data_IF_530999252274
#
_entry.id   IF_530999252274
#
_cell.length_a   1.000
_cell.length_b   1.000
_cell.length_c   1.000
_cell.angle_alpha   90.00
_cell.angle_beta   90.00
_cell.angle_gamma   90.00
#
_symmetry.space_group_name_H-M   'P 1'
#
loop_
_entity.id
_entity.type
_entity.pdbx_description
1 polymer ?
#
# COMPACT_ATOMS: atom_id res chain seq x y z
N UNK A 1 -3.67 5.25 13.13
CA UNK A 1 -4.03 6.21 12.17
C UNK A 1 -5.07 7.08 12.16
N UNK A 2 -4.90 8.46 11.86
CA UNK A 2 -5.66 9.78 12.20
C UNK A 2 -6.38 9.35 10.96
N UNK A 3 -7.91 9.27 11.30
CA UNK A 3 -8.70 8.86 10.24
C UNK A 3 -8.70 10.37 9.85
N UNK A 4 -8.63 11.74 9.63
CA UNK A 4 -8.74 12.41 9.22
C UNK A 4 -8.23 13.29 7.89
N UNK A 5 -7.24 12.15 7.38
CA UNK A 5 -6.57 11.73 6.47
C UNK A 5 -8.07 11.95 4.70
N UNK A 6 -7.69 12.81 3.82
CA UNK A 6 -8.72 13.13 2.86
C UNK A 6 -8.71 11.94 2.00
N UNK A 7 -9.70 11.29 1.63
CA UNK A 7 -9.66 9.93 0.14
C UNK A 7 -9.28 11.01 -0.82
N UNK A 8 -8.01 10.50 -1.55
CA UNK A 8 -7.71 10.98 -2.56
C UNK A 8 -7.46 9.89 -4.04
N UNK A 9 -7.52 10.51 -5.34
CA UNK A 9 -7.02 9.65 -5.99
C UNK A 9 -5.67 9.57 -6.89
N UNK A 10 -4.71 10.02 -5.92
CA UNK A 10 -3.25 9.62 -5.86
C UNK A 10 -2.68 8.26 -6.45
N UNK A 11 -3.46 7.25 -5.87
CA UNK A 11 -3.48 5.65 -6.10
C UNK A 11 -3.39 5.71 -7.52
N UNK A 12 -4.03 6.20 -8.49
CA UNK A 12 -3.69 5.95 -10.04
C UNK A 12 -2.56 6.07 -10.21
N UNK A 13 -1.68 7.04 -9.61
CA UNK A 13 -0.80 7.39 -10.39
C UNK A 13 0.56 6.83 -9.22
N UNK A 14 0.38 6.33 -7.94
CA UNK A 14 0.99 6.13 -6.99
C UNK A 14 0.59 4.82 -6.78
N UNK A 15 0.72 3.77 -7.68
CA UNK A 15 0.85 2.29 -7.49
C UNK A 15 1.46 1.54 -6.65
N UNK A 16 1.77 0.36 -6.20
CA UNK A 16 2.43 -0.39 -5.67
C UNK A 16 3.79 0.08 -5.04
N UNK A 17 4.76 0.15 -6.25
CA UNK A 17 5.55 0.97 -6.82
C UNK A 17 6.86 0.17 -5.66
N UNK A 18 6.52 -1.12 -5.65
CA UNK A 18 7.99 -1.87 -4.89
C UNK A 18 9.14 -2.09 -4.90
N UNK A 19 9.65 -1.66 -6.32
CA UNK A 19 11.10 -1.45 -6.97
C UNK A 19 11.43 -0.28 -6.45
N UNK A 20 10.84 0.40 -6.75
CA UNK A 20 10.77 2.10 -6.36
C UNK A 20 10.57 2.27 -5.12
N UNK A 21 10.53 1.94 -4.18
CA UNK A 21 10.27 2.23 -2.87
C UNK A 21 11.26 1.31 -2.00
N UNK A 22 11.73 0.18 -2.29
CA UNK A 22 12.99 -0.36 -2.12
C UNK A 22 14.49 0.36 -2.32
N UNK A 23 14.32 0.78 -3.72
CA UNK A 23 15.57 2.07 -4.02
C UNK A 23 15.41 3.25 -2.62
N UNK A 24 14.67 3.64 -2.86
CA UNK A 24 14.29 4.66 -1.77
C UNK A 24 14.38 4.77 -0.45
N UNK A 25 14.27 3.72 0.18
CA UNK A 25 14.48 3.31 1.73
C UNK A 25 15.95 3.04 1.62
N UNK A 26 17.07 2.45 1.32
CA UNK A 26 18.51 2.33 0.80
C UNK A 26 18.89 4.05 1.25
N UNK A 27 18.52 4.91 -0.09
CA UNK A 27 18.48 6.24 0.55
C UNK A 27 18.12 6.86 1.88
N UNK A 28 16.98 6.23 2.30
CA UNK A 28 16.41 6.97 3.23
C UNK A 28 17.10 6.44 4.70
N UNK A 29 17.46 5.27 4.77
CA UNK A 29 17.83 4.79 5.85
C UNK A 29 19.92 5.19 5.93
N UNK A 30 20.31 5.68 4.61
CA UNK A 30 21.78 6.43 4.84
C UNK A 30 21.67 7.68 5.08
N UNK A 31 20.27 8.28 5.63
CA UNK A 31 20.07 9.77 5.70
C UNK A 31 20.38 11.22 4.57
N UNK A 32 20.21 10.34 3.57
CA UNK A 32 19.69 11.30 2.51
C UNK A 32 18.41 12.04 2.40
N UNK A 33 18.51 13.34 2.03
CA UNK A 33 17.71 13.83 2.08
C UNK A 33 16.73 14.05 0.53
N UNK A 34 15.24 13.50 0.89
CA UNK A 34 14.45 13.90 -0.47
C UNK A 34 15.11 14.48 -1.73
N UNK A 35 15.50 15.14 -1.22
CA UNK A 35 16.03 16.03 -2.51
C UNK A 35 17.41 16.23 -3.76
N UNK A 36 18.04 14.90 -2.58
CA UNK A 36 19.81 14.82 -2.62
C UNK A 36 18.83 13.41 -3.58
N UNK A 37 18.44 12.80 -2.82
CA UNK A 37 17.18 11.26 -3.31
C UNK A 37 17.40 11.42 -4.43
N UNK A 38 16.55 12.53 -4.84
CA UNK A 38 15.46 12.43 -6.14
C UNK A 38 16.65 12.60 -7.25
N UNK A 39 17.73 13.48 -7.26
CA UNK A 39 18.60 13.99 -8.05
C UNK A 39 19.64 12.69 -8.31
N UNK A 40 19.94 12.17 -7.39
CA UNK A 40 20.97 10.57 -7.37
C UNK A 40 20.15 9.91 -8.41
N UNK A 41 18.38 9.29 -8.19
CA UNK A 41 17.83 8.38 -8.53
C UNK A 41 17.41 9.27 -10.29
N UNK A 42 17.31 9.73 -10.14
CA UNK A 42 17.24 10.90 -11.69
C UNK A 42 18.60 10.76 -12.37
N UNK A 43 19.45 10.98 -12.22
CA UNK A 43 20.63 10.70 -12.70
C UNK A 43 21.49 9.76 -13.25
N UNK A 44 21.28 8.97 -12.61
CA UNK A 44 21.15 7.09 -12.74
C UNK A 44 19.97 6.68 -13.27
N UNK A 45 18.90 7.19 -13.84
CA UNK A 45 17.41 6.65 -14.30
C UNK A 45 17.25 5.61 -13.36
N UNK A 46 17.00 5.18 -12.11
CA UNK A 46 17.50 3.95 -11.27
C UNK A 46 16.24 3.76 -11.14
N UNK A 47 14.92 4.41 -11.55
CA UNK A 47 13.61 3.73 -11.62
C UNK A 47 13.05 3.38 -12.82
N UNK A 48 13.87 3.55 -14.21
CA UNK A 48 13.99 3.03 -15.19
C UNK A 48 12.61 3.81 -16.03
N UNK A 49 12.41 4.95 -15.66
CA UNK A 49 11.23 5.85 -16.11
C UNK A 49 11.52 6.74 -17.37
N UNK A 50 11.13 7.29 -18.77
CA UNK A 50 11.07 7.60 -19.43
C UNK A 50 11.46 9.52 -19.41
N UNK A 51 10.51 9.72 -17.74
CA UNK A 51 10.51 11.11 -17.63
C UNK A 51 11.34 11.53 -16.26
N UNK A 52 12.19 12.54 -16.11
CA UNK A 52 12.56 12.87 -14.54
C UNK A 52 11.66 13.38 -14.09
N UNK A 53 10.17 14.46 -14.19
CA UNK A 53 9.57 14.38 -13.15
C UNK A 53 8.55 13.76 -13.05
N UNK A 54 8.27 12.23 -14.00
CA UNK A 54 7.77 11.38 -12.73
C UNK A 54 8.42 10.42 -11.82
N UNK A 55 10.02 10.72 -12.22
CA UNK A 55 10.92 9.55 -11.45
C UNK A 55 10.70 10.67 -9.91
N UNK A 56 11.05 12.37 -10.11
CA UNK A 56 10.67 13.20 -8.87
C UNK A 56 9.57 13.14 -7.74
N UNK A 57 8.18 12.74 -8.59
CA UNK A 57 7.01 12.85 -8.20
C UNK A 57 7.02 11.57 -7.68
N UNK A 58 7.49 9.79 -8.46
CA UNK A 58 7.10 8.44 -7.77
C UNK A 58 8.48 8.75 -6.42
N UNK A 59 9.49 9.47 -6.37
CA UNK A 59 10.20 9.22 -5.45
C UNK A 59 10.22 10.25 -4.00
N UNK A 60 9.06 11.06 -4.60
CA UNK A 60 8.40 11.83 -3.02
C UNK A 60 7.22 10.94 -2.54
N UNK A 61 6.37 10.14 -3.60
CA UNK A 61 5.60 9.53 -3.03
C UNK A 61 6.16 8.37 -1.90
N UNK A 62 7.53 7.82 -2.41
CA UNK A 62 7.69 6.35 -1.52
C UNK A 62 8.63 7.22 -0.61
N UNK A 63 9.31 8.26 -0.23
CA UNK A 63 9.61 9.03 0.70
C UNK A 63 8.32 9.17 2.25
N UNK A 64 7.04 9.78 1.29
CA UNK A 64 5.94 9.69 2.14
C UNK A 64 5.77 8.87 2.61
N UNK A 65 5.40 7.55 1.90
CA UNK A 65 5.02 5.96 2.74
C UNK A 65 6.06 5.81 3.71
N UNK A 66 7.25 6.16 3.29
CA UNK A 66 8.58 5.82 4.06
C UNK A 66 8.46 6.54 5.54
N UNK A 67 7.74 8.00 5.22
CA UNK A 67 8.00 8.81 6.76
C UNK A 67 6.64 8.26 7.30
N UNK A 68 5.08 7.95 6.65
CA UNK A 68 4.16 6.96 7.15
C UNK A 68 4.47 6.12 7.90
N UNK A 69 5.87 4.82 7.47
CA UNK A 69 5.56 3.61 8.77
C UNK A 69 6.00 4.25 10.05
N UNK A 70 6.17 5.50 10.51
CA UNK A 70 6.56 6.07 11.98
C UNK A 70 7.74 5.29 12.34
N UNK A 71 8.40 4.40 11.72
CA UNK A 71 9.00 3.07 12.44
C UNK A 71 10.24 2.84 11.58
N UNK A 72 11.41 3.05 11.88
CA UNK A 72 12.74 3.40 11.16
C UNK A 72 12.86 1.97 11.06
N UNK A 73 12.97 0.52 12.26
CA UNK A 73 12.88 -0.74 11.76
C UNK A 73 12.65 -1.20 10.54
N UNK A 74 11.23 -0.78 10.55
CA UNK A 74 10.46 -1.32 9.12
C UNK A 74 11.19 -0.63 7.37
N UNK A 75 11.52 0.72 8.01
CA UNK A 75 12.26 1.36 6.86
C UNK A 75 13.18 0.32 6.49
N UNK A 76 14.64 -0.20 7.55
CA UNK A 76 15.46 -0.83 7.06
C UNK A 76 14.87 -2.06 6.30
N UNK A 77 13.85 -3.19 7.31
CA UNK A 77 13.53 -4.17 6.70
C UNK A 77 13.29 -4.02 5.13
N UNK A 78 12.38 -3.14 4.92
CA UNK A 78 11.78 -2.18 3.65
C UNK A 78 13.29 -2.73 2.76
N UNK A 79 14.04 -2.06 2.99
CA UNK A 79 15.59 -2.11 2.55
C UNK A 79 16.03 -3.02 1.80
N UNK A 80 16.39 -4.26 3.19
CA UNK A 80 16.88 -5.31 2.81
C UNK A 80 16.60 -6.80 2.99
N UNK A 81 15.57 -6.40 3.78
CA UNK A 81 14.74 -8.43 3.38
C UNK A 81 14.43 -8.80 2.57
N UNK A 82 14.47 -10.16 2.81
CA UNK A 82 13.59 -10.94 1.49
C UNK A 82 12.48 -10.21 1.15
N UNK A 83 12.09 -10.52 -0.54
CA UNK A 83 11.00 -9.84 -1.04
C UNK A 83 9.72 -10.04 -0.64
N UNK A 84 9.50 -11.15 0.35
CA UNK A 84 8.13 -11.85 0.73
C UNK A 84 7.92 -10.28 1.83
N UNK A 85 8.95 -10.45 2.70
CA UNK A 85 8.85 -9.53 4.07
C UNK A 85 8.41 -8.13 3.60
N UNK A 86 9.70 -7.77 2.57
CA UNK A 86 9.79 -6.56 2.09
C UNK A 86 8.02 -5.90 1.72
N UNK A 87 7.22 -6.83 0.72
CA UNK A 87 6.74 -6.80 0.27
C UNK A 87 4.99 -6.55 0.99
N UNK A 88 5.11 -7.32 1.98
CA UNK A 88 4.67 -6.78 3.34
C UNK A 88 4.40 -5.39 3.86
N UNK A 89 5.98 -5.57 4.19
CA UNK A 89 5.67 -3.76 4.65
C UNK A 89 5.61 -2.58 3.83
N UNK A 90 5.17 -2.44 2.42
CA UNK A 90 5.35 -1.82 1.74
C UNK A 90 3.78 -1.77 1.36
N UNK A 91 3.13 -2.98 1.53
CA UNK A 91 1.84 -3.37 2.03
C UNK A 91 1.47 -1.94 2.78
N UNK A 92 1.83 -2.04 4.13
CA UNK A 92 1.73 -1.44 5.41
C UNK A 92 1.77 -0.20 4.92
N UNK A 93 2.95 0.25 4.59
CA UNK A 93 3.64 1.82 4.77
C UNK A 93 2.51 2.02 3.03
N UNK A 94 1.92 1.88 2.63
CA UNK A 94 0.56 2.27 1.69
C UNK A 94 -0.47 2.13 2.66
N UNK A 95 -0.97 1.73 3.31
CA UNK A 95 -1.93 1.42 4.21
C UNK A 95 -2.08 2.69 5.12
N UNK A 96 -1.08 2.55 5.70
CA UNK A 96 -0.45 4.23 6.79
C UNK A 96 -0.31 5.25 5.84
N UNK A 97 -0.24 5.46 4.84
CA UNK A 97 0.03 6.93 3.88
C UNK A 97 -1.62 7.06 2.86
N UNK A 98 -2.12 6.05 2.80
CA UNK A 98 -3.44 6.41 1.94
C UNK A 98 -4.34 5.70 2.41
N UNK A 99 -5.57 6.38 2.96
CA UNK A 99 -6.73 6.26 3.86
C UNK A 99 -7.54 5.12 3.11
N UNK A 100 -7.99 5.10 2.16
CA UNK A 100 -8.49 4.54 1.26
C UNK A 100 -8.03 2.57 1.03
N UNK A 101 -6.70 2.64 0.98
CA UNK A 101 -5.94 1.09 1.17
C UNK A 101 -5.84 0.83 2.35
N UNK A 102 -6.14 1.48 3.43
CA UNK A 102 -5.99 0.96 4.90
C UNK A 102 -7.79 0.46 4.69
N UNK A 103 -8.64 1.33 5.48
CA UNK A 103 -10.11 0.92 4.59
C UNK A 103 -10.36 -0.15 4.02
N UNK A 104 -10.07 0.09 2.46
CA UNK A 104 -10.47 -1.51 1.93
C UNK A 104 -9.48 -2.83 2.54
N UNK A 105 -7.91 -3.09 2.95
CA UNK A 105 -7.57 -4.01 3.58
C UNK A 105 -8.07 -4.29 5.02
N UNK A 106 -8.73 -3.12 5.54
CA UNK A 106 -9.12 -4.07 6.99
C UNK A 106 -10.98 -3.94 6.73
N UNK A 107 -11.70 -3.70 5.84
CA UNK A 107 -12.94 -3.54 6.13
C UNK A 107 -13.71 -4.70 5.02
N UNK A 108 -12.74 -4.95 4.02
CA UNK A 108 -12.79 -5.63 2.83
C UNK A 108 -12.17 -7.20 3.19
N UNK A 109 -11.08 -7.34 3.30
CA UNK A 109 -9.62 -8.11 3.04
C UNK A 109 -9.73 -8.57 4.78
N UNK A 110 -9.40 -8.27 5.69
CA UNK A 110 -9.51 -8.18 6.84
C UNK A 110 -11.20 -9.02 7.36
N UNK A 111 -12.15 -8.13 7.06
CA UNK A 111 -13.43 -8.71 7.41
C UNK A 111 -14.27 -9.93 6.65
N UNK A 112 -13.38 -10.41 5.61
CA UNK A 112 -13.21 -11.80 5.12
C UNK A 112 -12.29 -12.47 5.62
N UNK A 113 -11.10 -12.89 6.00
CA UNK A 113 -10.38 -13.60 7.00
C UNK A 113 -11.07 -13.93 8.21
N UNK A 114 -11.60 -12.86 9.00
CA UNK A 114 -12.51 -13.45 10.04
C UNK A 114 -13.47 -13.91 9.82
N UNK A 115 -14.31 -13.85 8.63
CA UNK A 115 -15.21 -14.50 8.96
C UNK A 115 -15.05 -15.74 8.05
N UNK A 116 -14.13 -16.20 7.57
CA UNK A 116 -13.43 -17.13 6.78
C UNK A 116 -13.74 -17.46 5.62
N UNK A 117 -14.63 -16.35 5.09
CA UNK A 117 -14.75 -16.11 3.68
C UNK A 117 -13.89 -15.40 2.54
N UNK A 118 -13.47 -16.76 2.33
CA UNK A 118 -12.01 -16.62 1.32
C UNK A 118 -12.61 -16.37 -0.20
N UNK A 119 -13.70 -15.89 -0.48
CA UNK A 119 -14.18 -15.53 -1.89
C UNK A 119 -14.43 -13.97 -2.07
N UNK A 120 -13.06 -13.36 -2.48
CA UNK A 120 -13.23 -12.39 -3.30
C UNK A 120 -13.69 -11.89 -4.67
N UNK A 121 -14.72 -10.96 -4.62
CA UNK A 121 -15.44 -11.06 -5.84
C UNK A 121 -15.21 -9.55 -6.87
N UNK A 122 -15.86 -9.20 -7.46
CA UNK A 122 -16.10 -7.43 -8.19
C UNK A 122 -17.04 -6.98 -7.19
N UNK A 123 -18.25 -7.75 -6.57
CA UNK A 123 -19.09 -7.70 -6.17
C UNK A 123 -19.21 -6.43 -4.28
N UNK A 124 -17.84 -7.13 -3.64
CA UNK A 124 -17.53 -6.82 -2.97
C UNK A 124 -16.65 -5.36 -2.81
N UNK A 125 -16.09 -5.77 -4.06
CA UNK A 125 -15.53 -4.36 -4.36
C UNK A 125 -16.20 -3.56 -5.23
N UNK A 126 -17.14 -3.57 -5.44
CA UNK A 126 -17.97 -2.49 -5.96
C UNK A 126 -19.07 -2.46 -4.60
N UNK A 127 -19.78 -2.87 -3.83
CA UNK A 127 -19.95 -2.58 -2.30
C UNK A 127 -19.22 -1.34 -1.50
N UNK A 128 -17.50 -1.80 -1.74
CA UNK A 128 -16.49 -0.75 -1.11
C UNK A 128 -17.12 0.83 -1.30
N UNK A 129 -17.10 0.96 -2.64
CA UNK A 129 -17.10 1.74 -3.36
C UNK A 129 -17.92 2.65 -3.14
N UNK A 130 -19.59 1.86 -3.40
CA UNK A 130 -20.85 2.20 -3.44
C UNK A 130 -20.92 2.76 -1.45
N UNK A 131 -20.08 2.18 -1.20
CA UNK A 131 -20.67 2.25 0.53
C UNK A 131 -19.84 4.03 0.73
N UNK A 132 -18.55 4.18 0.55
CA UNK A 132 -17.69 5.50 -0.12
C UNK A 132 -17.98 6.48 -0.51
N UNK A 133 -18.70 6.12 -1.48
CA UNK A 133 -19.25 7.19 -2.46
C UNK A 133 -20.37 8.06 -1.47
N UNK A 134 -21.03 6.85 -1.16
CA UNK A 134 -22.79 7.03 -0.35
C UNK A 134 -22.00 8.13 0.71
N UNK A 135 -20.88 7.91 1.89
CA UNK A 135 -20.21 8.97 2.84
C UNK A 135 -19.39 9.86 2.64
N UNK A 136 -18.78 10.08 1.44
CA UNK A 136 -17.58 10.91 0.61
C UNK A 136 -17.89 11.56 -0.33
N UNK A 137 -18.33 13.15 -0.55
CA UNK A 137 -18.35 13.97 -1.64
C UNK A 137 -17.21 14.33 -2.27
N UNK A 138 -16.15 13.83 -1.83
CA UNK A 138 -14.97 14.27 -2.73
C UNK A 138 -14.87 12.47 -3.71
N UNK A 139 -15.18 11.41 -2.93
CA UNK A 139 -14.95 9.96 -3.57
C UNK A 139 -16.00 9.91 -4.59
N UNK A 140 -17.90 10.72 -4.15
CA UNK A 140 -18.58 11.17 -4.48
C UNK A 140 -18.13 11.49 -6.43
N UNK A 141 -17.63 12.25 -6.11
CA UNK A 141 -17.40 13.22 -7.80
C UNK A 141 -16.15 12.32 -8.61
N UNK A 142 -15.18 11.50 -7.94
CA UNK A 142 -14.66 10.99 -8.57
C UNK A 142 -15.43 10.16 -10.41
N UNK A 143 -14.88 10.59 -11.68
CA UNK A 143 -15.00 9.69 -12.77
C UNK A 143 -14.92 8.44 -12.22
N UNK A 144 -16.16 7.78 -13.04
CA UNK A 144 -15.75 6.01 -13.39
C UNK A 144 -14.81 6.11 -14.00
N UNK A 145 -13.77 6.49 -14.37
CA UNK A 145 -12.56 5.61 -14.88
C UNK A 145 -11.07 6.15 -13.61
N UNK A 146 -11.27 6.98 -12.87
CA UNK A 146 -10.80 7.28 -11.85
C UNK A 146 -10.87 5.64 -10.96
N UNK A 147 -12.36 5.55 -10.40
CA UNK A 147 -12.81 4.46 -9.63
C UNK A 147 -12.41 3.28 -10.45
N UNK A 148 -12.30 2.84 -11.70
CA UNK A 148 -11.86 1.81 -12.15
C UNK A 148 -10.26 1.42 -11.63
N UNK A 149 -9.41 2.75 -12.48
CA UNK A 149 -8.13 2.62 -12.21
C UNK A 149 -8.18 1.96 -10.79
N UNK A 150 -8.80 2.71 -10.08
CA UNK A 150 -8.06 2.77 -7.80
C UNK A 150 -7.97 1.18 -7.45
N UNK A 151 -9.45 0.85 -8.43
CA UNK A 151 -9.75 -0.96 -8.66
C UNK A 151 -9.08 -1.85 -9.01
N UNK A 152 -8.19 -1.48 -10.19
CA UNK A 152 -7.61 -2.20 -11.25
C UNK A 152 -6.12 -2.29 -9.90
N UNK A 153 -5.35 -0.93 -9.51
CA UNK A 153 -4.42 -1.16 -8.47
C UNK A 153 -4.62 -1.96 -7.22
N UNK A 154 -5.54 -1.54 -6.15
CA UNK A 154 -5.79 -2.45 -5.60
C UNK A 154 -6.11 -4.29 -5.70
N UNK A 155 -6.76 -4.58 -6.90
CA UNK A 155 -6.28 -5.73 -7.20
C UNK A 155 -4.81 -6.57 -7.80
N UNK A 156 -4.46 -5.12 -7.86
CA UNK A 156 -2.48 -5.66 -8.43
C UNK A 156 -2.04 -5.79 -7.14
N UNK A 157 -2.15 -4.96 -5.96
CA UNK A 157 -1.21 -4.95 -4.55
C UNK A 157 -1.80 -6.27 -3.94
N UNK A 158 -3.06 -6.71 -4.31
CA UNK A 158 -3.46 -8.24 -4.12
C UNK A 158 -2.28 -9.00 -4.20
N UNK A 159 -2.09 -9.35 -5.50
CA UNK A 159 -1.78 -9.83 -6.24
C UNK A 159 -0.18 -10.04 -5.78
N UNK A 160 0.30 -8.70 -5.79
CA UNK A 160 1.94 -8.20 -5.65
C UNK A 160 2.14 -8.88 -4.50
N UNK A 161 1.57 -8.90 -3.50
CA UNK A 161 1.74 -9.33 -1.88
C UNK A 161 0.89 -10.81 -1.68
N UNK A 162 0.75 -11.52 -2.51
CA UNK A 162 0.37 -13.24 -2.89
C UNK A 162 -1.15 -13.29 -2.14
N UNK A 163 -2.19 -12.35 -2.08
CA UNK A 163 -3.45 -12.16 -1.70
C UNK A 163 -4.07 -13.10 -2.80
N UNK A 164 -3.75 -12.92 -3.94
CA UNK A 164 -4.50 -13.37 -5.04
C UNK A 164 -3.28 -14.06 -5.93
N UNK A 165 -3.45 -14.91 -6.71
CA UNK A 165 -2.82 -15.59 -7.98
C UNK A 165 -2.83 -15.14 -8.92
N UNK A 166 -3.66 -14.29 -9.15
CA UNK A 166 -3.95 -13.36 -10.70
C UNK A 166 -5.37 -13.06 -10.42
N UNK A 167 -5.34 -12.18 -11.40
CA UNK A 167 -6.33 -10.76 -11.86
C UNK A 167 -7.80 -11.34 -11.88
N UNK A 168 -8.20 -12.28 -12.20
CA UNK A 168 -9.44 -13.71 -12.70
C UNK A 168 -9.69 -14.60 -11.53
N UNK A 169 -8.54 -14.45 -10.71
CA UNK A 169 -9.23 -15.17 -9.26
C UNK A 169 -9.60 -14.67 -8.78
N UNK A 170 -10.73 -15.34 -7.48
CA UNK A 170 -11.76 -14.84 -6.42
C UNK A 170 -11.12 -15.44 -5.46
N UNK A 171 -10.16 -16.56 -4.98
CA UNK A 171 -10.47 -16.95 -4.17
C UNK A 171 -8.89 -16.22 -3.11
N UNK A 172 -9.70 -16.03 -1.83
CA UNK A 172 -7.94 -15.59 -1.23
C UNK A 172 -6.98 -16.33 -1.30
N UNK A 173 -5.53 -16.04 -1.06
CA UNK A 173 -4.79 -17.00 -0.29
C UNK A 173 -5.07 -16.78 0.82
N UNK A 174 -4.47 -17.63 2.05
CA UNK A 174 -3.90 -17.29 3.46
C UNK A 174 -2.71 -16.54 3.35
N UNK A 175 -2.53 -15.59 3.92
CA UNK A 175 -1.16 -14.39 3.96
C UNK A 175 -0.85 -15.09 5.71
N UNK A 176 0.42 -15.07 5.73
CA UNK A 176 1.31 -14.75 6.77
C UNK A 176 2.00 -13.95 7.41
N UNK A 177 1.41 -13.16 8.59
CA UNK A 177 2.00 -12.19 8.95
C UNK A 177 3.45 -12.08 9.23
N UNK A 178 4.57 -11.41 8.62
CA UNK A 178 6.11 -12.10 9.14
C UNK A 178 6.01 -10.70 10.20
N UNK A 179 7.23 -10.99 11.20
CA UNK A 179 7.45 -11.17 13.02
C UNK A 179 7.91 -9.56 12.37
N UNK A 180 8.45 -9.32 11.69
CA UNK A 180 9.09 -7.78 11.66
C UNK A 180 8.10 -6.98 11.07
N UNK A 181 6.78 -7.52 10.49
CA UNK A 181 5.77 -6.41 10.39
C UNK A 181 4.94 -6.39 11.81
N UNK A 182 4.92 -7.77 11.91
CA UNK A 182 4.22 -8.02 13.34
C UNK A 182 4.30 -7.22 14.50
N UNK A 183 5.87 -6.83 14.98
CA UNK A 183 6.69 -6.26 15.72
C UNK A 183 6.44 -4.25 15.43
N UNK A 184 6.70 -4.13 13.90
CA UNK A 184 6.04 -3.15 13.62
C UNK A 184 4.89 -2.18 13.58
N UNK A 185 3.73 -3.14 13.87
CA UNK A 185 2.67 -2.65 13.92
C UNK A 185 2.29 -2.93 15.03
N UNK A 186 2.74 -3.48 16.22
CA UNK A 186 3.06 -3.66 17.36
C UNK A 186 3.47 -2.02 17.73
N UNK A 187 4.60 -1.91 17.68
CA UNK A 187 5.23 -0.55 18.08
C UNK A 187 4.25 0.88 17.76
N UNK A 188 3.78 0.63 16.43
CA UNK A 188 2.77 2.08 15.96
C UNK A 188 1.95 1.86 16.64
N UNK A 189 1.31 0.93 17.50
CA UNK A 189 -0.12 0.63 17.75
C UNK A 189 -1.06 0.55 17.12
N UNK A 190 -1.02 0.14 15.67
CA UNK A 190 -2.10 0.25 14.05
C UNK A 190 -2.52 -1.51 14.64
N UNK A 191 -3.19 -1.66 15.71
CA UNK A 191 -3.51 -3.48 15.87
C UNK A 191 -4.63 -3.59 14.93
N UNK A 192 -5.77 -2.79 14.45
CA UNK A 192 -6.83 -2.45 13.59
C UNK A 192 -6.40 -3.09 12.24
N UNK A 193 -5.18 -3.19 11.63
CA UNK A 193 -4.27 -3.70 10.56
C UNK A 193 -4.09 -5.15 10.74
N UNK A 194 -4.09 -5.54 12.03
CA UNK A 194 -4.00 -7.26 12.29
C UNK A 194 -4.91 -8.05 11.07
N UNK A 195 -5.98 -7.83 11.11
CA UNK A 195 -6.85 -8.37 10.49
C UNK A 195 -6.80 -8.45 8.76
N UNK A 196 -6.19 -7.94 8.00
CA UNK A 196 -5.90 -7.33 7.39
C UNK A 196 -4.74 -8.56 6.71
N UNK A 197 -4.10 -9.22 7.94
CA UNK A 197 -2.85 -9.84 7.27
C UNK A 197 -3.27 -11.39 7.44
N UNK A 198 -4.76 -11.45 8.14
CA UNK A 198 -5.31 -12.60 8.22
C UNK A 198 -4.46 -13.09 9.56
N UNK A 199 -4.37 -12.15 10.52
CA UNK A 199 -3.88 -12.28 11.96
C UNK A 199 -5.34 -11.70 13.11
N UNK A 200 -5.31 -12.70 13.89
CA UNK A 200 -6.37 -12.64 14.69
C UNK A 200 -5.67 -12.64 16.12
N UNK A 201 -5.66 -12.01 17.25
CA UNK A 201 -4.77 -11.46 18.68
C UNK A 201 -5.95 -11.69 19.81
#
# INVERSE_FOLDING_TARGET
>A
MDQTHPYNGSLTAEQFLFYEIRIAAKYYVSGLKIDEAIERIKKNNLFQYPTERQVSRLARACYKRLDALGNDQLVHELASAPNEIAKQINLYAVMRYNRLVWEFMIQVIGEKYRNQDMNFSRKDMNAFFSRLQAQDDSVAAWSDATITKIKSVLVRMLIETGYLDGLKDTTLNPVFLCEELERGIEANNDYDALPAFNYFR
#
